data_IF_180955934911
#
_entry.id   IF_180955934911
#
_cell.length_a   1.000
_cell.length_b   1.000
_cell.length_c   1.000
_cell.angle_alpha   90.00
_cell.angle_beta   90.00
_cell.angle_gamma   90.00
#
_symmetry.space_group_name_H-M   'P 1'
#
loop_
_entity.id
_entity.type
_entity.pdbx_description
1 polymer ?
#
# COMPACT_ATOMS: atom_id res chain seq x y z
N UNK A 1 28.37 4.96 3.00
CA UNK A 1 27.31 5.01 1.48
C UNK A 1 26.82 6.22 1.81
N UNK A 2 26.38 6.69 0.49
CA UNK A 2 25.94 7.75 -0.10
C UNK A 2 24.38 8.03 0.53
N UNK A 3 23.94 8.83 1.52
CA UNK A 3 22.32 9.09 1.75
C UNK A 3 21.61 8.70 0.48
N UNK A 4 20.68 7.68 0.79
CA UNK A 4 19.76 7.36 -0.56
C UNK A 4 18.84 8.28 -0.41
N UNK A 5 17.83 8.73 -1.77
CA UNK A 5 16.85 9.58 -1.79
C UNK A 5 15.68 9.00 -0.68
N UNK A 6 15.51 8.05 -0.22
CA UNK A 6 14.51 7.36 0.67
C UNK A 6 14.72 7.72 1.97
N UNK A 7 16.08 8.09 2.68
CA UNK A 7 16.62 8.60 3.71
C UNK A 7 16.40 10.76 3.74
N UNK A 8 16.52 10.75 2.47
CA UNK A 8 16.23 12.50 2.69
C UNK A 8 14.61 12.88 2.94
N UNK A 9 14.41 14.25 2.17
CA UNK A 9 13.48 14.82 3.04
C UNK A 9 11.61 14.50 2.75
N UNK A 10 11.06 14.46 3.75
CA UNK A 10 9.75 13.90 3.37
C UNK A 10 9.04 14.37 2.26
N UNK A 11 9.05 15.80 1.99
CA UNK A 11 8.34 16.39 0.84
C UNK A 11 9.17 15.69 -0.42
N UNK A 12 10.50 15.82 -0.36
CA UNK A 12 10.81 14.89 -1.75
C UNK A 12 10.24 13.13 -1.31
N UNK A 13 9.96 12.64 -0.68
CA UNK A 13 9.28 11.45 -0.66
C UNK A 13 7.91 11.12 -0.77
N UNK A 14 7.21 12.45 -0.88
CA UNK A 14 5.52 12.46 -0.55
C UNK A 14 5.28 12.91 -2.26
N UNK A 15 6.25 13.69 -2.65
CA UNK A 15 6.22 14.36 -3.89
C UNK A 15 6.15 13.01 -4.79
N UNK A 16 7.51 12.03 -5.14
CA UNK A 16 7.48 11.22 -5.69
C UNK A 16 6.40 10.32 -5.45
N UNK A 17 5.99 9.82 -4.49
CA UNK A 17 5.04 8.71 -4.37
C UNK A 17 3.50 9.47 -4.93
N UNK A 18 3.36 10.33 -4.73
CA UNK A 18 1.77 11.23 -5.31
C UNK A 18 1.93 10.99 -6.55
N UNK A 19 2.76 11.49 -7.75
CA UNK A 19 3.40 11.34 -8.94
C UNK A 19 2.94 10.04 -9.09
N UNK A 20 3.99 9.31 -8.64
CA UNK A 20 4.11 8.10 -8.67
C UNK A 20 2.55 7.33 -9.07
N UNK A 21 1.61 7.30 -7.68
CA UNK A 21 0.34 6.90 -7.82
C UNK A 21 -0.63 7.39 -8.91
N UNK A 22 -0.46 8.56 -9.14
CA UNK A 22 -0.89 9.75 -10.15
C UNK A 22 -0.66 8.92 -11.45
N UNK A 23 0.60 9.06 -11.95
CA UNK A 23 0.71 9.08 -13.63
C UNK A 23 1.42 7.71 -13.62
N UNK A 24 0.90 6.73 -12.87
CA UNK A 24 1.28 5.40 -13.26
C UNK A 24 0.59 4.17 -12.63
N UNK A 25 0.04 4.38 -11.48
CA UNK A 25 -0.94 3.57 -10.75
C UNK A 25 -2.12 3.64 -11.17
N UNK A 26 -2.55 4.69 -10.96
CA UNK A 26 -4.29 5.64 -11.57
C UNK A 26 -4.26 4.78 -12.85
N UNK A 27 -3.66 5.47 -14.18
CA UNK A 27 -4.48 4.70 -15.52
C UNK A 27 -3.66 3.43 -15.42
N UNK A 28 -2.82 1.91 -14.44
CA UNK A 28 -3.33 1.09 -14.46
C UNK A 28 -4.50 0.47 -13.94
N UNK A 29 -4.82 1.11 -12.91
CA UNK A 29 -6.17 0.54 -12.23
C UNK A 29 -7.68 1.05 -12.90
N UNK A 30 -7.31 1.66 -13.33
CA UNK A 30 -8.36 2.33 -14.18
C UNK A 30 -8.78 1.12 -15.30
N UNK A 31 -7.79 0.81 -15.68
CA UNK A 31 -7.72 -0.36 -16.77
C UNK A 31 -8.40 -1.48 -16.11
N UNK A 32 -7.48 -2.01 -15.36
CA UNK A 32 -8.04 -3.17 -14.30
C UNK A 32 -9.35 -2.77 -13.79
N UNK A 33 -10.05 -1.58 -13.75
CA UNK A 33 -11.19 -1.36 -12.97
C UNK A 33 -12.41 -1.99 -13.64
N UNK A 34 -12.13 -1.49 -15.48
CA UNK A 34 -13.12 -1.66 -16.48
C UNK A 34 -13.01 -2.97 -16.75
N UNK A 35 -12.09 -3.79 -16.33
CA UNK A 35 -12.09 -5.24 -16.93
C UNK A 35 -12.70 -5.81 -14.89
N UNK A 36 -13.08 -5.45 -13.94
CA UNK A 36 -13.88 -5.84 -13.09
C UNK A 36 -12.61 -6.37 -11.71
N UNK A 37 -11.54 -5.76 -11.85
CA UNK A 37 -10.87 -5.69 -10.66
C UNK A 37 -10.91 -4.45 -9.45
N UNK A 38 -10.69 -4.89 -8.19
CA UNK A 38 -10.25 -3.86 -7.33
C UNK A 38 -9.67 -2.56 -8.12
N UNK A 39 -9.75 -1.56 -6.97
CA UNK A 39 -9.55 -0.05 -7.59
C UNK A 39 -8.20 0.20 -6.77
N UNK A 40 -7.63 -1.07 -6.28
CA UNK A 40 -5.98 -1.14 -5.71
C UNK A 40 -5.00 -0.99 -6.20
N UNK A 41 -3.89 -0.48 -5.84
CA UNK A 41 -2.61 -0.71 -6.74
C UNK A 41 -1.35 -0.59 -5.91
N UNK A 42 -0.16 -0.91 -6.26
CA UNK A 42 1.07 -0.89 -5.76
C UNK A 42 2.47 -0.49 -7.12
N UNK A 43 3.01 0.22 -6.16
CA UNK A 43 4.53 0.31 -7.24
C UNK A 43 5.45 -0.06 -6.37
N UNK A 44 7.04 -0.42 -6.70
CA UNK A 44 7.92 -0.56 -6.17
C UNK A 44 8.93 0.37 -6.53
N UNK A 45 9.98 1.16 -5.60
CA UNK A 45 10.71 2.07 -6.18
C UNK A 45 11.98 1.58 -5.67
N UNK A 46 13.22 2.40 -6.43
CA UNK A 46 14.45 2.89 -6.22
C UNK A 46 14.77 3.29 -4.77
N UNK A 47 15.08 2.88 -3.59
CA UNK A 47 15.57 3.88 -2.92
C UNK A 47 16.93 4.60 -3.12
N UNK A 48 17.31 4.74 -3.81
CA UNK A 48 18.47 5.45 -4.43
C UNK A 48 18.17 6.81 -4.97
N UNK A 49 16.96 6.47 -6.01
CA UNK A 49 16.43 7.66 -6.66
C UNK A 49 14.81 8.14 -6.39
N UNK A 50 14.27 7.21 -5.88
CA UNK A 50 12.91 6.87 -6.06
C UNK A 50 12.27 6.39 -7.74
N UNK A 51 13.06 5.81 -8.38
CA UNK A 51 12.80 5.59 -9.19
C UNK A 51 11.61 4.56 -9.60
N UNK A 52 10.49 4.44 -10.51
CA UNK A 52 9.86 3.12 -10.22
C UNK A 52 9.70 2.21 -11.00
N UNK A 53 10.48 1.01 -10.34
CA UNK A 53 10.92 -0.03 -10.93
C UNK A 53 9.93 -0.88 -11.69
N UNK A 54 8.49 -1.40 -10.50
CA UNK A 54 7.59 -2.13 -10.86
C UNK A 54 6.05 -1.16 -10.54
N UNK A 55 5.31 -1.20 -11.58
CA UNK A 55 4.11 -0.68 -10.79
C UNK A 55 3.42 -1.96 -11.57
N UNK A 56 2.01 -2.38 -10.15
CA UNK A 56 1.01 -3.09 -11.00
C UNK A 56 -0.13 -2.57 -10.34
N UNK A 57 -1.21 -3.18 -10.33
CA UNK A 57 -2.84 -3.25 -10.30
C UNK A 57 -3.76 -4.41 -9.46
N UNK A 58 -4.31 -4.75 -9.10
CA UNK A 58 -5.03 -5.67 -8.61
C UNK A 58 -5.69 -6.25 -9.69
N UNK A 59 -5.11 -8.07 -9.52
CA UNK A 59 -5.80 -8.92 -10.71
C UNK A 59 -6.81 -9.68 -9.87
N UNK A 60 -8.11 -9.48 -9.10
CA UNK A 60 -8.38 -10.92 -8.61
C UNK A 60 -9.21 -11.46 -9.43
N UNK A 61 -9.72 -10.84 -10.61
CA UNK A 61 -10.32 -11.93 -11.79
C UNK A 61 -9.70 -13.20 -12.33
N UNK A 62 -8.34 -13.00 -11.88
CA UNK A 62 -7.38 -14.60 -12.06
C UNK A 62 -7.10 -14.59 -11.16
N UNK A 63 -6.96 -14.52 -9.90
CA UNK A 63 -7.01 -14.99 -8.63
C UNK A 63 -7.41 -14.15 -7.30
N UNK A 64 -8.35 -14.24 -6.42
CA UNK A 64 -8.60 -13.35 -5.10
C UNK A 64 -7.61 -12.74 -4.71
N UNK A 65 -6.19 -13.71 -4.39
CA UNK A 65 -5.08 -13.25 -3.53
C UNK A 65 -4.35 -12.11 -4.45
N UNK A 66 -4.48 -12.06 -5.57
CA UNK A 66 -3.57 -10.94 -6.88
C UNK A 66 -4.03 -9.86 -5.87
N UNK A 67 -3.95 -9.02 -5.05
CA UNK A 67 -4.35 -7.67 -4.75
C UNK A 67 -3.05 -7.47 -5.35
N UNK A 68 -3.43 -5.62 -4.99
CA UNK A 68 -2.24 -4.84 -6.01
C UNK A 68 -0.92 -5.12 -5.63
N UNK A 69 -0.83 -5.06 -4.59
CA UNK A 69 0.56 -5.40 -3.52
C UNK A 69 1.20 -7.45 -4.04
N UNK A 70 0.66 -7.75 -3.83
CA UNK A 70 0.73 -9.26 -4.25
C UNK A 70 1.12 -9.32 -5.96
N UNK A 71 0.01 -8.83 -6.46
CA UNK A 71 0.42 -8.40 -7.80
C UNK A 71 1.76 -7.85 -8.11
N UNK A 72 2.02 -6.81 -7.82
CA UNK A 72 3.22 -5.91 -7.73
C UNK A 72 4.35 -6.85 -7.41
N UNK A 73 4.28 -7.44 -6.30
CA UNK A 73 5.66 -8.53 -6.02
C UNK A 73 6.18 -9.46 -6.94
N UNK A 74 4.71 -10.13 -7.25
CA UNK A 74 4.82 -11.29 -8.46
C UNK A 74 5.34 -10.65 -9.82
N UNK A 75 5.43 -9.61 -10.30
CA UNK A 75 5.35 -8.88 -11.45
C UNK A 75 7.30 -8.63 -11.16
N UNK A 76 7.43 -8.10 -9.89
CA UNK A 76 8.65 -7.54 -9.95
C UNK A 76 10.28 -8.61 -9.40
N UNK A 77 9.54 -9.63 -9.18
CA UNK A 77 10.13 -10.96 -9.03
C UNK A 77 9.97 -12.03 -10.89
N UNK A 78 8.82 -11.63 -11.52
CA UNK A 78 8.61 -12.13 -12.75
C UNK A 78 9.70 -11.32 -14.01
N UNK A 79 9.61 -10.18 -13.90
CA UNK A 79 10.38 -9.18 -15.20
C UNK A 79 11.86 -9.93 -14.67
N UNK A 80 12.67 -8.98 -16.65
CA UNK A 80 13.79 -9.67 -16.60
C UNK A 80 14.46 -8.32 -17.28
N UNK A 81 13.57 -7.14 -16.89
CA UNK A 81 14.37 -5.81 -17.23
C UNK A 81 14.12 -5.06 -16.20
N UNK A 82 14.94 -4.10 -16.22
CA UNK A 82 14.99 -3.30 -15.05
C UNK A 82 15.30 -1.71 -15.33
N UNK A 83 14.82 -0.77 -14.75
CA UNK A 83 15.28 1.02 -14.90
C UNK A 83 16.71 0.99 -14.37
N UNK A 84 17.38 1.52 -14.70
CA UNK A 84 18.29 2.23 -13.59
C UNK A 84 17.79 3.01 -12.46
N UNK A 85 18.48 2.68 -10.89
CA UNK A 85 18.28 2.80 -9.77
C UNK A 85 17.77 4.19 -9.53
N UNK A 86 18.69 5.26 -10.27
CA UNK A 86 19.03 6.69 -10.12
C UNK A 86 18.19 7.49 -11.45
N UNK A 87 18.11 6.85 -12.61
CA UNK A 87 17.99 7.63 -13.77
C UNK A 87 17.11 6.56 -15.03
N UNK A 88 15.47 6.66 -14.68
CA UNK A 88 15.27 5.89 -15.74
C UNK A 88 15.29 5.99 -17.20
N UNK A 89 15.76 7.11 -17.39
CA UNK A 89 15.98 7.00 -19.36
C UNK A 89 17.59 6.28 -19.47
N UNK A 90 18.28 5.88 -18.36
CA UNK A 90 19.36 4.73 -18.32
C UNK A 90 19.35 3.54 -19.10
N UNK A 91 20.01 2.74 -19.76
CA UNK A 91 19.85 1.52 -20.01
C UNK A 91 19.70 0.74 -19.05
N UNK A 92 18.27 -0.13 -19.44
CA UNK A 92 17.68 -1.10 -18.38
C UNK A 92 18.59 -2.41 -18.17
N UNK A 93 18.74 -2.78 -17.10
CA UNK A 93 19.56 -4.29 -16.26
C UNK A 93 18.65 -5.48 -16.75
N UNK A 94 19.36 -6.53 -16.60
CA UNK A 94 18.59 -7.84 -16.13
C UNK A 94 18.86 -7.76 -14.84
N UNK A 95 19.66 -7.33 -13.71
CA UNK A 95 19.72 -7.97 -12.60
C UNK A 95 18.44 -7.12 -11.85
N UNK A 96 17.59 -7.96 -11.22
CA UNK A 96 16.70 -7.64 -10.43
C UNK A 96 17.14 -6.86 -9.25
N UNK A 97 16.96 -5.30 -8.62
CA UNK A 97 17.45 -5.32 -7.21
C UNK A 97 16.47 -5.99 -6.19
N UNK A 98 17.62 -5.33 -5.13
CA UNK A 98 17.48 -5.72 -3.84
C UNK A 98 15.90 -5.62 -3.07
N UNK A 99 15.22 -6.34 -3.09
CA UNK A 99 14.40 -5.71 -1.97
C UNK A 99 14.29 -4.77 -1.03
N UNK A 100 15.41 -4.73 -0.54
CA UNK A 100 15.91 -3.80 0.67
C UNK A 100 16.26 -2.31 0.27
N UNK A 101 17.13 -2.58 -1.35
CA UNK A 101 17.11 -1.19 -1.98
C UNK A 101 15.81 -0.59 -2.28
N UNK A 102 14.81 -0.70 -2.07
CA UNK A 102 13.68 -0.31 -2.70
C UNK A 102 13.00 -0.09 -1.57
N UNK A 103 11.71 0.70 -2.25
CA UNK A 103 10.65 1.68 -1.13
C UNK A 103 9.26 0.54 -1.76
N UNK A 104 8.54 0.12 -0.60
CA UNK A 104 7.45 -0.30 -1.42
C UNK A 104 6.22 0.55 -1.12
N UNK A 105 5.61 0.95 -2.06
CA UNK A 105 4.20 2.06 -2.30
C UNK A 105 3.10 1.07 -2.63
N UNK A 106 1.64 1.03 -1.95
CA UNK A 106 0.78 0.78 -2.08
C UNK A 106 -0.34 1.48 -1.74
N UNK A 107 -1.49 1.25 -2.72
CA UNK A 107 -2.58 2.63 -2.31
C UNK A 107 -3.27 2.66 -1.76
N UNK A 108 -3.48 1.56 -0.87
CA UNK A 108 -3.71 1.30 0.30
C UNK A 108 -3.45 0.57 1.77
N UNK A 109 -4.06 0.55 2.62
CA UNK A 109 -2.75 0.06 3.50
C UNK A 109 -3.55 -1.70 3.53
N UNK A 110 -2.18 -2.39 3.74
CA UNK A 110 -2.20 -3.36 2.90
C UNK A 110 -2.60 -4.30 4.09
N UNK A 111 -3.32 -5.69 3.23
CA UNK A 111 -4.28 -6.72 4.65
C UNK A 111 -2.86 -7.54 4.84
N UNK A 112 -3.64 -8.53 5.81
CA UNK A 112 -2.69 -9.53 6.19
C UNK A 112 -2.10 -10.59 5.20
N UNK A 113 -2.33 -10.50 4.31
CA UNK A 113 -1.97 -11.35 3.26
C UNK A 113 -1.03 -10.65 2.35
N UNK A 114 -1.23 -9.52 2.52
CA UNK A 114 0.03 -8.51 1.58
C UNK A 114 1.31 -7.69 2.66
N UNK A 115 0.66 -7.58 3.92
CA UNK A 115 1.37 -7.73 5.00
C UNK A 115 2.74 -9.04 5.21
N UNK A 116 2.21 -10.18 5.29
CA UNK A 116 3.06 -11.05 4.89
C UNK A 116 3.85 -11.16 3.21
N UNK A 117 3.22 -11.00 2.59
CA UNK A 117 3.97 -11.01 1.70
C UNK A 117 4.99 -10.48 0.97
N UNK A 118 4.98 -8.61 1.65
CA UNK A 118 5.73 -7.56 1.34
C UNK A 118 6.75 -8.54 2.66
N UNK A 119 6.77 -8.70 3.66
CA UNK A 119 7.70 -9.40 4.68
C UNK A 119 8.84 -10.28 4.23
N UNK A 120 8.03 -11.84 3.44
CA UNK A 120 8.53 -12.47 2.84
C UNK A 120 9.38 -12.39 1.70
N UNK A 121 8.77 -11.16 1.33
CA UNK A 121 9.61 -10.73 -0.46
C UNK A 121 10.75 -9.76 0.47
N UNK A 122 10.81 -9.00 1.65
CA UNK A 122 12.35 -8.75 1.96
C UNK A 122 12.29 -7.42 1.66
N UNK A 123 11.21 -6.83 1.34
CA UNK A 123 11.11 -5.41 1.68
C UNK A 123 11.57 -5.16 3.42
N UNK A 124 12.14 -3.92 3.33
CA UNK A 124 11.99 -3.13 5.29
C UNK A 124 11.37 -2.18 4.94
N UNK A 125 10.41 -1.75 4.36
CA UNK A 125 9.90 -0.23 4.45
C UNK A 125 8.48 -0.65 3.29
N UNK A 126 7.62 0.27 3.53
CA UNK A 126 6.13 0.46 2.89
C UNK A 126 5.88 1.84 3.39
N UNK A 127 4.82 2.50 2.23
CA UNK A 127 4.02 3.28 2.55
C UNK A 127 2.40 3.15 1.48
N UNK A 128 1.69 4.16 2.28
CA UNK A 128 0.33 3.74 2.03
C UNK A 128 -0.32 5.14 2.11
N UNK A 129 -1.21 5.37 1.05
CA UNK A 129 -2.22 6.54 0.66
C UNK A 129 -3.42 6.38 1.52
N UNK A 130 -4.37 4.77 1.15
CA UNK A 130 -5.56 5.06 2.21
C UNK A 130 -5.47 4.25 3.10
N UNK A 131 -5.90 4.38 4.35
CA UNK A 131 -5.72 4.04 5.53
C UNK A 131 -7.31 2.97 5.56
N UNK A 132 -7.14 2.07 6.36
CA UNK A 132 -8.35 1.01 6.90
C UNK A 132 -9.10 1.96 6.58
N UNK A 133 -9.71 2.52 7.62
CA UNK A 133 -10.46 3.33 7.99
C UNK A 133 -11.21 4.41 6.57
N UNK A 134 -10.83 4.85 5.79
CA UNK A 134 -10.64 5.32 4.30
C UNK A 134 -11.05 4.15 3.43
N UNK A 135 -10.60 3.07 3.49
CA UNK A 135 -11.12 1.90 3.08
C UNK A 135 -12.70 1.62 3.27
N UNK A 136 -12.74 1.26 4.34
CA UNK A 136 -14.20 0.83 4.76
C UNK A 136 -15.17 1.67 4.96
N UNK A 137 -14.95 3.23 4.65
CA UNK A 137 -15.68 4.48 4.76
C UNK A 137 -16.29 4.77 3.15
N UNK A 138 -15.13 4.61 2.38
CA UNK A 138 -14.78 5.30 0.76
C UNK A 138 -15.56 4.17 0.16
N UNK A 139 -15.13 2.88 0.22
CA UNK A 139 -14.75 1.69 -0.97
C UNK A 139 -16.12 0.45 -0.74
N UNK A 140 -16.61 0.21 0.48
CA UNK A 140 -17.38 -0.30 1.19
C UNK A 140 -16.52 -1.96 0.57
N UNK A 141 -14.81 -2.27 1.17
CA UNK A 141 -14.37 -2.75 1.30
C UNK A 141 -13.84 -3.54 2.55
N UNK A 142 -15.18 -3.78 3.33
CA UNK A 142 -15.17 -4.34 4.93
C UNK A 142 -14.17 -5.51 5.43
N UNK A 143 -13.98 -6.52 4.08
CA UNK A 143 -13.19 -7.64 4.55
C UNK A 143 -11.84 -7.97 5.11
N UNK A 144 -11.22 -6.77 4.71
CA UNK A 144 -9.82 -6.99 5.00
C UNK A 144 -9.60 -6.82 6.22
N UNK A 145 -10.37 -5.81 6.80
CA UNK A 145 -10.37 -5.56 8.76
C UNK A 145 -10.90 -6.78 9.10
N UNK A 146 -11.92 -7.62 9.00
CA UNK A 146 -12.84 -8.24 9.14
C UNK A 146 -12.01 -10.01 9.39
N UNK A 147 -11.51 -10.35 8.12
CA UNK A 147 -10.28 -10.77 8.12
C UNK A 147 -9.55 -10.89 8.79
N UNK A 148 -8.66 -9.69 9.63
CA UNK A 148 -7.54 -9.94 10.04
C UNK A 148 -8.12 -9.49 11.47
N UNK A 149 -9.24 -9.18 11.69
CA UNK A 149 -10.01 -9.40 13.61
C UNK A 149 -10.27 -11.01 13.56
N UNK A 150 -10.67 -11.78 12.35
CA UNK A 150 -11.29 -13.30 13.19
C UNK A 150 -10.43 -14.16 12.59
N UNK A 151 -9.19 -13.66 12.21
CA UNK A 151 -8.12 -14.51 11.51
C UNK A 151 -7.28 -14.38 12.60
N UNK A 152 -6.76 -13.25 13.03
CA UNK A 152 -5.44 -13.20 13.75
C UNK A 152 -5.39 -12.45 14.87
N UNK A 153 -6.89 -11.74 15.31
CA UNK A 153 -6.91 -11.16 16.55
C UNK A 153 -6.80 -12.60 17.76
N UNK A 154 -6.01 -13.42 17.90
CA UNK A 154 -6.25 -14.41 18.70
C UNK A 154 -6.08 -13.73 20.19
N UNK A 155 -7.34 -13.97 21.20
CA UNK A 155 -7.33 -13.43 22.63
C UNK A 155 -6.42 -14.34 23.42
N UNK A 156 -5.41 -13.88 23.83
CA UNK A 156 -4.36 -13.62 24.94
C UNK A 156 -5.00 -14.66 25.83
N UNK A 157 -4.08 -16.34 26.14
CA UNK A 157 -4.18 -17.38 27.33
C UNK A 157 -3.27 -16.49 28.13
N UNK A 158 -4.03 -16.30 29.51
CA UNK A 158 -3.21 -15.73 30.78
C UNK A 158 -2.57 -16.23 31.51
N UNK A 159 -1.46 -16.35 31.57
CA UNK A 159 -0.84 -16.78 32.57
C UNK A 159 -1.20 -17.19 33.71
N UNK A 160 -1.03 -18.21 34.46
CA UNK A 160 -1.12 -18.83 35.85
C UNK A 160 -1.16 -17.85 36.76
N UNK A 161 -1.93 -16.79 37.24
CA UNK A 161 -2.32 -15.58 38.15
C UNK A 161 -2.08 -14.28 38.06
N UNK A 162 -1.87 -14.21 35.93
CA UNK A 162 -2.40 -12.90 35.40
C UNK A 162 -4.00 -12.59 35.53
N UNK A 163 -4.66 -11.60 35.09
CA UNK A 163 -5.73 -11.24 34.90
C UNK A 163 -6.11 -11.67 33.11
N UNK A 164 -7.12 -12.98 33.08
CA UNK A 164 -7.47 -13.12 31.53
C UNK A 164 -8.15 -11.66 30.98
N UNK A 165 -7.73 -11.90 29.45
CA UNK A 165 -8.10 -10.69 28.34
C UNK A 165 -9.58 -10.30 28.55
N UNK A 166 -10.25 -9.86 29.55
CA UNK A 166 -11.91 -10.12 30.38
C UNK A 166 -12.72 -9.27 29.27
N UNK A 167 -11.84 -8.04 28.79
CA UNK A 167 -12.64 -6.65 27.95
C UNK A 167 -12.65 -6.96 26.82
N UNK A 168 -13.61 -6.95 26.03
CA UNK A 168 -13.06 -6.84 24.46
C UNK A 168 -12.98 -5.57 23.92
N UNK A 169 -12.90 -4.35 25.05
CA UNK A 169 -12.34 -3.28 25.11
C UNK A 169 -10.77 -3.00 24.73
N UNK A 170 -9.82 -3.94 25.60
CA UNK A 170 -8.76 -4.29 25.66
C UNK A 170 -7.90 -5.13 23.92
N UNK A 171 -9.17 -5.75 23.55
CA UNK A 171 -8.82 -6.40 22.14
C UNK A 171 -9.19 -4.99 21.64
N UNK A 172 -10.34 -4.29 21.75
CA UNK A 172 -10.82 -3.32 20.33
C UNK A 172 -9.75 -1.78 20.23
N UNK A 173 -9.11 -1.82 21.33
CA UNK A 173 -7.71 -0.79 21.38
C UNK A 173 -6.37 -1.00 20.59
N UNK A 174 -6.31 -2.78 20.56
CA UNK A 174 -5.06 -3.04 20.09
C UNK A 174 -4.85 -2.73 18.56
N UNK A 175 -3.81 -2.35 17.97
CA UNK A 175 -3.32 -2.05 17.01
C UNK A 175 -3.92 -3.41 16.04
N UNK A 176 -4.17 -3.37 14.64
CA UNK A 176 -4.43 -4.51 14.02
C UNK A 176 -2.68 -5.02 13.77
N UNK A 177 -1.76 -4.69 12.89
CA UNK A 177 -0.25 -4.95 13.33
C UNK A 177 0.63 -4.00 14.05
N UNK A 178 2.06 -4.41 13.67
CA UNK A 178 3.03 -3.75 14.26
C UNK A 178 3.40 -3.03 12.98
N UNK A 179 2.98 -1.97 12.95
CA UNK A 179 3.60 -0.72 11.97
C UNK A 179 4.87 -0.68 12.11
N UNK A 180 5.75 -0.83 13.12
CA UNK A 180 7.23 -0.82 13.01
C UNK A 180 7.33 -1.80 13.79
N UNK A 181 8.59 -3.26 13.06
CA UNK A 181 8.57 -4.49 13.63
C UNK A 181 10.11 -4.60 13.25
N UNK A 182 10.82 -6.09 13.75
CA UNK A 182 11.93 -6.32 12.75
C UNK A 182 12.31 -6.61 11.48
N UNK A 183 11.34 -7.03 10.80
CA UNK A 183 11.05 -6.66 9.29
C UNK A 183 10.76 -5.64 8.43
N UNK A 184 9.58 -4.54 9.01
CA UNK A 184 9.72 -3.49 8.40
C UNK A 184 9.67 -2.31 8.88
N UNK A 185 9.33 -1.10 8.71
CA UNK A 185 8.52 -0.34 9.06
C UNK A 185 7.46 0.59 8.40
N UNK A 186 6.38 0.62 8.46
CA UNK A 186 5.27 1.60 7.35
C UNK A 186 4.97 2.72 7.89
N UNK A 187 4.89 3.42 6.87
CA UNK A 187 4.12 4.69 6.88
C UNK A 187 3.04 5.30 5.75
N UNK A 188 1.88 5.83 7.28
CA UNK A 188 1.21 6.62 5.86
C UNK A 188 1.48 8.07 5.66
N UNK A 189 0.57 8.26 4.34
CA UNK A 189 0.96 9.68 3.55
C UNK A 189 0.56 10.51 4.58
N UNK A 190 -0.15 10.09 5.51
CA UNK A 190 -0.54 11.29 6.98
C UNK A 190 0.75 11.87 7.72
N UNK A 191 1.09 10.22 7.59
CA UNK A 191 2.96 10.42 8.95
C UNK A 191 3.49 11.16 7.95
N UNK A 192 3.95 11.23 6.50
CA UNK A 192 4.53 12.10 5.88
C UNK A 192 3.85 13.55 5.81
N UNK A 193 2.75 14.17 6.00
CA UNK A 193 2.48 15.09 6.15
C UNK A 193 2.93 15.49 7.45
N UNK A 194 2.75 14.62 8.84
CA UNK A 194 3.36 15.32 10.13
C UNK A 194 4.89 15.36 10.13
N UNK A 195 5.45 14.48 9.84
CA UNK A 195 6.81 14.89 8.94
C UNK A 195 7.34 16.25 8.45
N UNK A 196 6.29 16.63 7.59
CA UNK A 196 6.48 17.93 7.08
C UNK A 196 6.35 19.27 8.04
N UNK A 197 5.37 19.01 8.96
CA UNK A 197 5.06 19.96 9.69
C UNK A 197 6.06 20.44 10.73
N UNK A 198 6.44 18.91 11.24
CA UNK A 198 7.50 19.41 12.10
C UNK A 198 8.74 19.59 11.56
N UNK A 199 8.79 19.50 10.69
CA UNK A 199 10.76 19.73 9.61
C UNK A 199 10.34 21.43 8.86
N UNK A 200 8.94 21.81 8.58
CA UNK A 200 8.67 22.55 7.54
C UNK A 200 7.42 23.50 7.66
N UNK A 201 7.03 23.13 8.68
CA UNK A 201 6.03 23.74 9.28
C UNK A 201 4.52 23.71 8.93
N UNK A 202 3.29 24.17 9.91
CA UNK A 202 1.73 23.40 9.88
C UNK A 202 1.53 24.29 7.83
N UNK A 203 2.13 25.53 7.28
CA UNK A 203 1.81 25.62 5.65
C UNK A 203 2.31 25.56 4.67
N UNK A 204 3.47 24.61 4.97
CA UNK A 204 4.18 23.67 3.56
C UNK A 204 3.63 21.86 4.02
N UNK A 205 3.02 21.72 5.48
CA UNK A 205 2.28 20.42 5.40
C UNK A 205 1.01 20.40 5.06
N UNK A 206 0.34 21.70 5.15
CA UNK A 206 -0.94 21.45 4.85
C UNK A 206 -1.51 21.79 2.98
N UNK A 207 0.04 22.21 1.94
CA UNK A 207 -0.20 22.26 1.28
C UNK A 207 0.04 20.45 0.64
N UNK A 208 0.75 19.92 1.49
CA UNK A 208 0.98 18.38 0.93
C UNK A 208 -0.40 17.25 1.30
N UNK A 209 -1.57 17.88 2.77
CA UNK A 209 -2.78 17.56 2.67
C UNK A 209 -3.43 17.71 1.85
N UNK A 210 -3.40 18.62 1.01
CA UNK A 210 -4.40 19.60 0.38
C UNK A 210 -4.31 18.47 -1.01
N UNK A 211 -2.97 18.08 -1.81
CA UNK A 211 -2.45 17.11 -2.72
C UNK A 211 -2.81 15.56 -2.31
N UNK A 212 -2.56 15.13 -0.99
CA UNK A 212 -3.24 13.99 -0.59
C UNK A 212 -4.42 13.86 -1.10
N UNK A 213 -5.37 14.63 -0.76
CA UNK A 213 -7.18 14.80 -0.97
C UNK A 213 -7.29 14.90 -2.17
N UNK A 214 -6.65 15.47 -3.23
CA UNK A 214 -6.84 15.61 -4.05
C UNK A 214 -6.37 14.15 -4.88
N UNK A 215 -5.56 13.68 -4.43
CA UNK A 215 -5.06 12.18 -5.08
C UNK A 215 -5.72 11.56 -4.71
N UNK A 216 -6.29 11.42 -3.61
CA UNK A 216 -7.45 10.99 -3.25
C UNK A 216 -9.02 10.55 -4.02
N UNK A 217 -9.56 11.91 -4.26
CA UNK A 217 -10.41 12.30 -4.70
C UNK A 217 -10.38 12.20 -6.95
N UNK A 218 -9.23 11.65 -7.19
CA UNK A 218 -9.17 10.35 -8.14
C UNK A 218 -9.90 9.49 -8.33
N UNK A 219 -9.51 8.75 -6.91
CA UNK A 219 -9.99 7.07 -6.88
C UNK A 219 -11.94 7.55 -7.20
N UNK A 220 -12.87 8.43 -6.78
CA UNK A 220 -14.07 8.53 -7.07
C UNK A 220 -14.52 7.49 -7.72
N UNK A 221 -13.91 8.35 -9.06
CA UNK A 221 -14.43 7.87 -10.22
C UNK A 221 -13.89 6.31 -10.88
N UNK A 222 -13.11 5.96 -10.10
CA UNK A 222 -12.76 4.97 -10.04
C UNK A 222 -13.98 3.90 -8.93
N UNK A 223 -13.96 4.57 -7.95
CA UNK A 223 -14.49 3.71 -7.31
C UNK A 223 -16.49 3.07 -7.96
N UNK A 224 -16.76 4.46 -8.55
CA UNK A 224 -18.34 4.81 -9.17
C UNK A 224 -18.11 3.78 -10.39
N UNK A 225 -16.86 3.42 -10.88
CA UNK A 225 -17.20 2.37 -12.47
C UNK A 225 -16.78 0.95 -11.62
N UNK A 226 -16.32 0.76 -10.37
CA UNK A 226 -16.12 -0.64 -10.17
C UNK A 226 -17.48 -1.19 -9.39
N UNK A 227 -18.22 -0.08 -8.39
CA UNK A 227 -19.82 -0.38 -8.30
C UNK A 227 -20.51 -0.42 -8.83
N UNK A 228 -20.19 -0.09 -9.93
CA UNK A 228 -21.54 -0.31 -11.11
C UNK A 228 -21.49 -1.61 -12.20
N UNK A 229 -19.41 -2.24 -12.06
CA UNK A 229 -19.60 -3.87 -12.23
C UNK A 229 -19.84 -4.31 -11.75
N UNK A 230 -19.98 -4.45 -10.57
CA UNK A 230 -21.12 -5.29 -9.18
C UNK A 230 -22.34 -5.72 -9.46
N UNK A 231 -23.20 -4.64 -9.73
CA UNK A 231 -24.07 -4.79 -10.32
C UNK A 231 -24.92 -5.37 -11.47
N UNK A 232 -23.82 -5.49 -12.43
CA UNK A 232 -23.97 -5.80 -13.81
C UNK A 232 -23.18 -6.88 -14.00
N UNK A 233 -23.39 -8.35 -13.58
CA UNK A 233 -23.16 -9.37 -13.73
C UNK A 233 -21.77 -10.02 -14.37
N UNK A 234 -20.82 -9.06 -13.52
CA UNK A 234 -19.37 -10.01 -13.84
C UNK A 234 -18.97 -10.38 -12.22
N UNK A 235 -18.66 -11.32 -12.58
CA UNK A 235 -18.68 -12.53 -11.61
C UNK A 235 -17.50 -12.25 -10.13
N UNK A 236 -17.60 -11.50 -9.61
CA UNK A 236 -16.15 -11.27 -8.76
C UNK A 236 -16.01 -12.29 -8.10
N UNK A 237 -14.45 -12.88 -8.27
CA UNK A 237 -13.81 -14.03 -8.16
C UNK A 237 -13.71 -13.99 -6.28
N UNK A 238 -14.40 -12.93 -5.75
CA UNK A 238 -14.36 -12.91 -3.94
C UNK A 238 -15.38 -13.73 -3.70
N UNK A 239 -14.83 -15.08 -3.03
CA UNK A 239 -15.99 -15.61 -2.18
C UNK A 239 -17.17 -15.29 -0.89
N UNK A 240 -16.91 -14.19 -0.24
CA UNK A 240 -17.39 -13.55 0.40
C UNK A 240 -18.11 -12.25 -0.27
N UNK A 241 -19.52 -12.28 0.01
CA UNK A 241 -20.79 -11.53 -0.90
C UNK A 241 -21.20 -10.59 0.29
#
# INVERSE_FOLDING_TARGET
>A
MASSTYDSDPVTLLRAFLATIEDKVIPLTSKGVSSGNKLFGAAILSKAGLVPITVSTNNETASPLLHGEINCIQQFFAQTSFPDMLDASKPSSSQRPNPRDCVFLATHEPCSLCLSGITWSGFDNFFYLFTYEDSRDLFSVPYDIDILQEVFRVPAVPAVGSEKETQREDLDARPLYNRRNKFFTARSFEDLAREIAEKHGEAESKKWEDEIRRIKALYNGLSDTYQESKTSVVGSASFWK
#
